data_IF_384952873124
#
_entry.id   IF_384952873124
#
_cell.length_a   1.000
_cell.length_b   1.000
_cell.length_c   1.000
_cell.angle_alpha   90.00
_cell.angle_beta   90.00
_cell.angle_gamma   90.00
#
_symmetry.space_group_name_H-M   'P 1'
#
loop_
_entity.id
_entity.type
_entity.pdbx_description
1 polymer ?
#
# COMPACT_ATOMS: atom_id res chain seq x y z
N UNK A 1 -5.43 28.28 -25.36
CA UNK A 1 -6.62 27.41 -24.14
C UNK A 1 -6.98 28.37 -23.23
N UNK A 2 -8.33 28.78 -22.80
CA UNK A 2 -8.92 29.53 -22.46
C UNK A 2 -9.04 29.34 -20.88
N UNK A 3 -8.57 28.11 -20.76
CA UNK A 3 -8.62 27.47 -19.56
C UNK A 3 -8.18 25.85 -19.16
N UNK A 4 -7.97 26.01 -17.95
CA UNK A 4 -7.77 24.11 -17.75
C UNK A 4 -8.22 23.83 -15.90
N UNK A 5 -8.70 22.77 -16.60
CA UNK A 5 -9.33 21.97 -14.91
C UNK A 5 -8.08 21.14 -14.90
N UNK A 6 -7.19 20.86 -13.62
CA UNK A 6 -7.08 20.00 -12.88
C UNK A 6 -7.46 19.13 -12.04
N UNK A 7 -8.13 17.89 -12.45
CA UNK A 7 -8.25 17.09 -11.32
C UNK A 7 -7.60 16.18 -10.79
N UNK A 8 -7.54 16.05 -9.22
CA UNK A 8 -6.30 15.82 -8.42
C UNK A 8 -5.08 16.16 -8.86
N UNK A 9 -4.66 17.50 -8.59
CA UNK A 9 -3.74 18.04 -8.75
C UNK A 9 -2.61 17.60 -7.95
N UNK A 10 -2.70 17.35 -6.88
CA UNK A 10 -2.12 16.84 -5.87
C UNK A 10 -1.47 15.42 -6.37
N UNK A 11 -1.47 14.41 -7.22
CA UNK A 11 -1.34 13.66 -7.88
C UNK A 11 -0.12 13.66 -8.76
N UNK A 12 -0.35 15.24 -9.83
CA UNK A 12 0.26 15.18 -10.88
C UNK A 12 1.70 15.86 -10.98
N UNK A 13 2.52 15.52 -11.61
CA UNK A 13 3.59 16.16 -11.76
C UNK A 13 3.74 17.59 -11.86
N UNK A 14 4.73 18.35 -11.14
CA UNK A 14 4.51 19.74 -11.17
C UNK A 14 4.86 20.56 -12.57
N UNK A 15 5.92 19.82 -13.09
CA UNK A 15 6.57 20.51 -14.36
C UNK A 15 5.14 20.09 -15.37
N UNK A 16 4.21 18.96 -15.29
CA UNK A 16 2.91 19.12 -16.07
C UNK A 16 2.40 19.88 -15.79
N UNK A 17 1.62 19.95 -14.66
CA UNK A 17 0.99 21.34 -14.12
C UNK A 17 1.28 22.70 -14.72
N UNK A 18 2.42 23.14 -14.47
CA UNK A 18 3.28 24.19 -14.73
C UNK A 18 3.11 24.34 -16.63
N UNK A 19 3.27 23.27 -17.17
CA UNK A 19 2.98 23.57 -18.74
C UNK A 19 2.22 23.53 -19.43
N UNK A 20 0.74 23.09 -18.81
CA UNK A 20 -0.66 23.18 -19.23
C UNK A 20 -1.23 24.51 -19.00
N UNK A 21 -0.67 24.53 -18.10
CA UNK A 21 -0.69 26.31 -17.84
C UNK A 21 -0.12 27.76 -18.35
N UNK A 22 1.16 27.52 -18.78
CA UNK A 22 1.82 28.17 -19.65
C UNK A 22 0.66 28.07 -21.29
N UNK A 23 0.29 27.10 -21.72
CA UNK A 23 -0.34 27.09 -23.00
C UNK A 23 -1.72 27.80 -22.54
N UNK A 24 -2.22 28.07 -22.24
CA UNK A 24 -3.56 29.27 -21.28
C UNK A 24 -2.68 30.51 -22.12
N UNK A 25 -2.44 31.01 -23.00
CA UNK A 25 -2.41 32.22 -23.65
C UNK A 25 -3.30 33.37 -23.90
N UNK A 26 -4.67 32.50 -23.65
CA UNK A 26 -5.84 33.93 -23.75
C UNK A 26 -6.47 34.60 -22.76
N UNK A 27 -6.15 35.89 -23.29
CA UNK A 27 -6.54 36.84 -22.29
C UNK A 27 -7.77 36.56 -21.14
N UNK A 28 -7.18 36.68 -19.71
CA UNK A 28 -8.71 36.31 -19.02
C UNK A 28 -8.72 34.42 -19.02
N UNK A 29 -7.75 34.05 -19.05
CA UNK A 29 -7.36 32.24 -18.88
C UNK A 29 -7.84 32.05 -17.32
N UNK A 30 -8.56 30.97 -17.41
CA UNK A 30 -9.03 30.51 -16.07
C UNK A 30 -7.91 29.21 -15.60
N UNK A 31 -8.10 29.00 -14.31
CA UNK A 31 -7.56 27.67 -13.97
C UNK A 31 -8.80 27.46 -12.89
N UNK A 32 -8.62 25.67 -12.61
CA UNK A 32 -9.58 25.27 -11.41
C UNK A 32 -8.71 24.03 -11.20
N UNK A 33 -8.44 23.78 -9.90
CA UNK A 33 -7.49 22.82 -8.96
C UNK A 33 -9.08 22.09 -8.08
N UNK A 34 -8.53 20.88 -8.19
CA UNK A 34 -9.27 20.10 -6.73
C UNK A 34 -8.07 18.84 -6.44
N UNK A 35 -8.07 18.54 -5.17
CA UNK A 35 -7.21 17.40 -4.43
C UNK A 35 -7.60 17.02 -3.38
N UNK A 36 -7.39 16.08 -2.82
CA UNK A 36 -7.34 15.80 -1.15
C UNK A 36 -6.05 16.15 -1.04
N UNK A 37 -6.20 16.38 0.15
CA UNK A 37 -5.08 17.18 1.18
C UNK A 37 -3.67 15.94 0.94
N UNK A 38 -3.02 16.35 1.51
CA UNK A 38 -1.77 15.46 1.45
C UNK A 38 -0.45 16.06 2.48
N UNK A 39 1.22 15.80 2.38
CA UNK A 39 2.05 16.31 3.22
C UNK A 39 1.79 18.09 3.34
N UNK A 40 2.10 18.44 4.69
CA UNK A 40 1.89 20.38 4.23
C UNK A 40 3.01 20.81 3.47
N UNK A 41 4.05 20.20 3.20
CA UNK A 41 5.56 20.06 2.71
C UNK A 41 5.20 20.13 1.08
N UNK A 42 4.01 19.24 0.59
CA UNK A 42 3.41 19.20 -1.31
C UNK A 42 3.81 20.82 -1.50
N UNK A 43 4.31 20.96 -2.85
CA UNK A 43 4.24 21.96 -4.04
C UNK A 43 3.13 23.03 -3.95
N UNK A 44 2.18 21.86 -4.43
CA UNK A 44 0.84 22.91 -4.69
C UNK A 44 -0.16 23.75 -2.71
N UNK A 45 0.29 22.94 -2.00
CA UNK A 45 0.06 23.31 -0.53
C UNK A 45 0.69 24.25 -0.65
N UNK A 46 2.17 24.29 -0.39
CA UNK A 46 2.87 25.72 -0.17
C UNK A 46 2.66 26.62 -1.19
N UNK A 47 2.59 26.64 -2.50
CA UNK A 47 2.80 27.88 -3.66
C UNK A 47 1.53 28.47 -3.87
N UNK A 48 0.04 27.34 -3.55
CA UNK A 48 -0.72 27.48 -3.89
C UNK A 48 -1.84 27.92 -3.03
N UNK A 49 -2.05 27.13 -2.38
CA UNK A 49 -2.92 27.03 -1.31
C UNK A 49 -2.44 28.08 0.14
N UNK A 50 -1.32 27.98 0.27
CA UNK A 50 -1.06 29.15 1.74
C UNK A 50 -0.78 30.13 1.25
N UNK A 51 -0.76 30.58 -0.27
CA UNK A 51 -0.51 31.62 -0.58
C UNK A 51 -1.89 32.26 -1.31
N UNK A 52 -2.85 31.98 -1.55
CA UNK A 52 -4.13 31.66 -2.39
C UNK A 52 -4.75 33.51 -2.05
N UNK A 53 -4.34 34.12 -0.83
CA UNK A 53 -4.84 36.09 -0.64
C UNK A 53 -3.78 36.59 -2.11
N UNK A 54 -2.65 36.05 -1.49
CA UNK A 54 -1.41 36.28 -2.51
C UNK A 54 -1.46 36.53 -4.03
N UNK A 55 -2.27 35.26 -4.19
CA UNK A 55 -1.98 35.13 -5.98
C UNK A 55 -3.91 35.78 -6.34
N UNK A 56 -4.24 35.71 -5.69
CA UNK A 56 -6.08 36.22 -5.87
C UNK A 56 -6.93 35.11 -6.28
N UNK A 57 -6.24 34.01 -5.36
CA UNK A 57 -7.19 32.43 -5.78
C UNK A 57 -7.93 32.43 -4.66
N UNK A 58 -9.22 32.33 -4.92
CA UNK A 58 -10.85 31.13 -4.06
C UNK A 58 -10.65 29.93 -4.11
N UNK A 59 -9.85 30.26 -2.87
CA UNK A 59 -9.66 28.45 -2.08
C UNK A 59 -11.08 27.94 -0.96
N UNK A 60 -11.65 26.91 -1.69
CA UNK A 60 -12.47 26.33 -1.30
C UNK A 60 -12.14 24.99 -0.45
N UNK A 61 -12.47 24.83 0.59
CA UNK A 61 -12.33 23.74 1.52
C UNK A 61 -13.84 22.97 2.05
N UNK A 62 -13.71 21.71 1.49
CA UNK A 62 -14.98 21.00 1.68
C UNK A 62 -14.44 19.53 2.35
N UNK A 63 -15.30 19.08 3.52
CA UNK A 63 -15.32 17.32 4.01
C UNK A 63 -16.78 17.12 3.49
N UNK A 64 -16.66 15.88 3.64
CA UNK A 64 -18.38 14.99 2.95
C UNK A 64 -19.14 15.61 4.03
N UNK A 65 -19.23 16.14 5.03
CA UNK A 65 -20.14 16.71 6.16
C UNK A 65 -20.81 17.98 5.27
N UNK A 66 -20.15 18.69 3.80
CA UNK A 66 -20.53 19.60 2.98
C UNK A 66 -21.21 18.83 1.96
N UNK A 67 -21.39 17.43 1.92
CA UNK A 67 -22.15 16.84 0.95
C UNK A 67 -23.51 16.49 1.41
N UNK A 68 -24.68 17.22 1.67
CA UNK A 68 -26.15 17.14 1.88
C UNK A 68 -26.68 15.57 1.51
N UNK A 69 -26.27 15.19 0.28
CA UNK A 69 -26.60 14.20 -0.65
C UNK A 69 -26.03 13.06 -0.56
N UNK A 70 -24.77 12.66 0.87
CA UNK A 70 -24.30 11.89 0.83
C UNK A 70 -24.95 10.92 1.73
N UNK A 71 -25.29 9.29 1.76
CA UNK A 71 -26.48 9.07 2.87
C UNK A 71 -25.23 8.20 3.76
N UNK A 72 -25.67 8.10 5.00
CA UNK A 72 -25.00 8.06 6.20
C UNK A 72 -24.31 6.66 6.23
N UNK A 73 -24.56 5.48 5.27
CA UNK A 73 -24.20 4.18 5.44
C UNK A 73 -22.61 4.73 4.14
N UNK A 74 -23.45 5.11 3.63
CA UNK A 74 -21.79 5.89 2.75
C UNK A 74 -20.23 6.51 3.42
N UNK A 75 -21.01 7.45 3.82
CA UNK A 75 -20.05 8.49 4.96
C UNK A 75 -19.63 7.58 6.05
N UNK A 76 -20.21 6.26 6.97
CA UNK A 76 -19.86 5.49 7.86
C UNK A 76 -18.56 4.95 7.31
N UNK A 77 -19.45 3.90 6.21
CA UNK A 77 -18.18 2.97 5.04
C UNK A 77 -17.21 4.16 5.05
N UNK A 78 -16.86 5.38 4.58
CA UNK A 78 -15.65 5.60 3.97
C UNK A 78 -15.15 6.46 5.51
N UNK A 79 -15.49 6.38 6.64
CA UNK A 79 -14.91 6.67 8.10
C UNK A 79 -14.63 5.04 8.22
N UNK A 80 -14.89 4.39 8.08
CA UNK A 80 -14.37 3.30 8.22
C UNK A 80 -12.85 2.60 7.64
N UNK A 81 -12.79 2.96 6.43
CA UNK A 81 -11.86 2.43 5.53
C UNK A 81 -10.64 3.31 5.90
N UNK A 82 -10.51 4.21 6.56
CA UNK A 82 -9.47 5.21 6.84
C UNK A 82 -8.86 5.66 8.54
N UNK A 83 -7.61 5.41 8.61
CA UNK A 83 -7.26 5.71 10.33
C UNK A 83 -6.11 6.64 9.81
N UNK A 84 -5.42 7.00 10.69
CA UNK A 84 -4.48 7.99 11.33
C UNK A 84 -3.95 8.81 10.23
N UNK A 85 -3.39 8.90 9.56
CA UNK A 85 -3.05 10.19 8.45
C UNK A 85 -3.75 10.34 7.55
N UNK A 86 -4.45 9.00 6.79
CA UNK A 86 -5.27 8.83 5.76
C UNK A 86 -6.97 9.35 6.68
N UNK A 87 -6.96 9.24 7.58
CA UNK A 87 -8.19 9.96 8.22
C UNK A 87 -8.66 11.20 8.07
N UNK A 88 -7.25 11.87 9.06
CA UNK A 88 -6.58 13.30 8.77
C UNK A 88 -6.96 14.25 7.76
N UNK A 89 -6.06 13.55 6.43
CA UNK A 89 -6.46 13.42 5.01
C UNK A 89 -7.84 13.64 4.42
N UNK A 90 -8.29 12.65 4.14
CA UNK A 90 -9.43 12.42 3.14
C UNK A 90 -10.81 11.83 3.29
N UNK A 91 -10.85 11.95 5.12
CA UNK A 91 -12.26 12.87 6.21
C UNK A 91 -12.50 13.73 6.27
N UNK A 92 -11.04 14.22 7.09
CA UNK A 92 -11.26 15.89 7.67
C UNK A 92 -10.34 16.90 7.19
N UNK A 93 -10.50 16.20 5.71
CA UNK A 93 -10.01 17.19 4.66
C UNK A 93 -8.21 18.34 5.09
N UNK A 94 -7.74 17.78 6.32
CA UNK A 94 -5.90 18.33 6.20
C UNK A 94 -5.08 17.80 5.87
N UNK A 95 -4.52 19.23 5.69
CA UNK A 95 -3.15 18.91 4.91
C UNK A 95 -1.90 18.71 6.25
N UNK A 96 -1.56 17.34 6.40
CA UNK A 96 -1.10 17.11 7.50
C UNK A 96 0.19 16.11 7.80
N UNK A 97 0.75 15.78 7.91
CA UNK A 97 2.09 15.30 8.23
C UNK A 97 2.25 13.50 8.62
N UNK A 98 2.61 12.66 7.80
CA UNK A 98 2.70 11.23 8.29
C UNK A 98 3.60 10.78 9.60
N UNK A 99 3.41 11.05 10.50
CA UNK A 99 3.54 10.58 11.92
C UNK A 99 3.48 9.30 13.09
N UNK A 100 4.35 8.75 13.58
CA UNK A 100 4.19 7.69 14.03
C UNK A 100 4.30 6.44 13.24
N UNK A 101 3.60 5.17 13.97
CA UNK A 101 3.34 4.16 13.56
C UNK A 101 2.35 4.03 11.77
N UNK A 102 2.88 3.49 11.10
CA UNK A 102 2.39 3.01 10.00
C UNK A 102 0.92 2.56 9.95
N UNK A 103 0.67 1.31 10.84
CA UNK A 103 -0.13 0.77 10.75
C UNK A 103 -0.90 0.59 12.21
N UNK A 104 -1.16 1.61 12.89
CA UNK A 104 -1.34 1.57 14.66
C UNK A 104 -2.79 0.91 14.61
N UNK A 105 -3.76 0.87 13.73
CA UNK A 105 -5.13 -0.41 13.41
C UNK A 105 -4.89 -1.60 13.60
N UNK A 106 -3.51 -2.20 13.88
CA UNK A 106 -3.11 -3.50 13.82
C UNK A 106 -3.15 -3.93 15.30
N UNK A 107 -4.19 -4.52 15.53
CA UNK A 107 -4.33 -5.29 17.05
C UNK A 107 -3.74 -6.95 16.92
N UNK A 108 -3.22 -7.71 18.00
CA UNK A 108 -3.09 -8.75 18.15
C UNK A 108 -4.27 -9.50 18.08
N UNK A 109 -5.33 -9.25 18.74
CA UNK A 109 -6.38 -9.69 19.50
C UNK A 109 -7.38 -9.68 18.16
N UNK A 110 -7.40 -8.78 17.18
CA UNK A 110 -8.54 -8.64 16.17
C UNK A 110 -8.18 -9.31 15.02
N UNK A 111 -6.19 -9.71 14.34
CA UNK A 111 -6.06 -9.63 13.84
C UNK A 111 -5.48 -11.40 13.25
N UNK A 112 -4.98 -11.85 14.86
CA UNK A 112 -4.38 -13.15 14.76
C UNK A 112 -4.91 -14.50 14.68
N UNK A 113 -5.30 -15.41 13.96
CA UNK A 113 -6.10 -16.11 14.08
C UNK A 113 -5.24 -17.86 14.17
N UNK A 114 -5.81 -18.52 15.86
CA UNK A 114 -4.79 -19.66 16.02
C UNK A 114 -4.45 -20.89 15.49
N UNK A 115 -5.66 -20.95 14.38
CA UNK A 115 -5.25 -22.02 13.22
C UNK A 115 -5.01 -21.90 11.86
N UNK A 116 -4.77 -22.33 11.29
CA UNK A 116 -4.76 -22.68 9.73
C UNK A 116 -5.83 -22.88 8.99
N UNK A 117 -6.63 -22.16 7.65
CA UNK A 117 -7.48 -23.15 7.13
C UNK A 117 -6.90 -24.52 6.88
N UNK A 118 -7.72 -25.80 6.64
CA UNK A 118 -7.64 -27.14 5.80
C UNK A 118 -7.77 -26.59 4.13
N UNK A 119 -6.49 -26.83 3.47
CA UNK A 119 -6.65 -27.13 1.63
C UNK A 119 -7.89 -27.41 1.49
N UNK A 120 -8.58 -26.12 0.84
CA UNK A 120 -9.56 -25.87 0.15
C UNK A 120 -9.28 -25.66 -1.36
N UNK A 121 -10.07 -26.68 -2.28
CA UNK A 121 -9.88 -26.37 -3.72
C UNK A 121 -10.62 -24.78 -4.17
N UNK A 122 -11.38 -24.25 -3.17
CA UNK A 122 -12.58 -23.30 -3.93
C UNK A 122 -11.75 -21.92 -3.17
N UNK A 123 -10.45 -22.01 -2.26
CA UNK A 123 -9.56 -21.48 -2.01
C UNK A 123 -8.87 -20.50 -3.01
N UNK A 124 -7.89 -19.32 -3.11
CA UNK A 124 -6.76 -19.12 -4.13
C UNK A 124 -5.63 -19.01 -3.30
N UNK A 125 -4.36 -19.42 -3.30
CA UNK A 125 -3.29 -18.95 -2.58
C UNK A 125 -2.08 -18.18 -3.28
N UNK A 126 -1.98 -17.69 -3.07
CA UNK A 126 -0.48 -16.53 -3.47
C UNK A 126 0.38 -16.75 -2.43
N UNK A 127 1.62 -16.16 -3.41
CA UNK A 127 2.94 -16.05 -2.18
C UNK A 127 3.50 -14.85 -2.39
N UNK A 128 3.69 -13.50 -1.77
CA UNK A 128 4.26 -12.56 -1.79
C UNK A 128 5.87 -12.71 -1.05
N UNK A 129 6.50 -11.86 -1.74
CA UNK A 129 8.42 -11.62 -1.96
C UNK A 129 9.23 -10.57 -1.32
N UNK A 130 9.43 -10.56 -0.57
CA UNK A 130 10.34 -9.09 -0.50
C UNK A 130 11.76 -9.80 -0.93
N UNK A 131 12.50 -9.38 -1.79
CA UNK A 131 13.69 -10.21 -2.45
C UNK A 131 14.94 -9.05 -1.92
N UNK A 132 15.57 -9.46 -0.44
CA UNK A 132 16.93 -8.88 -0.21
C UNK A 132 18.26 -9.68 -0.56
N UNK A 133 19.20 -10.10 -0.71
CA UNK A 133 20.48 -10.35 -1.25
C UNK A 133 21.45 -9.86 0.21
N UNK A 134 21.07 -8.64 0.71
CA UNK A 134 22.07 -8.18 2.00
C UNK A 134 21.41 -8.35 2.86
N UNK A 135 20.01 -7.81 2.82
CA UNK A 135 18.72 -7.61 3.23
C UNK A 135 18.21 -8.91 4.06
N UNK A 136 17.16 -9.11 5.21
CA UNK A 136 16.43 -9.96 5.06
C UNK A 136 15.63 -10.53 3.85
N UNK A 137 15.62 -12.11 3.42
CA UNK A 137 14.52 -12.16 2.57
C UNK A 137 13.11 -13.03 3.31
N UNK A 138 12.01 -12.04 2.85
CA UNK A 138 10.91 -12.43 3.37
C UNK A 138 9.74 -12.47 2.36
N UNK A 139 9.00 -13.57 2.81
CA UNK A 139 7.70 -14.08 2.06
C UNK A 139 6.81 -14.49 3.22
N UNK A 140 5.99 -13.99 2.77
CA UNK A 140 4.18 -14.89 3.08
C UNK A 140 3.55 -15.76 1.74
N UNK A 141 3.00 -17.18 2.71
CA UNK A 141 2.18 -17.58 1.80
C UNK A 141 0.63 -17.31 2.43
N UNK A 142 -0.37 -17.01 1.77
CA UNK A 142 -1.81 -16.32 1.55
C UNK A 142 -2.83 -17.07 0.95
N UNK A 143 -3.97 -17.65 2.06
CA UNK A 143 -4.89 -18.40 2.18
C UNK A 143 -6.23 -17.11 1.58
N UNK A 144 -6.68 -16.88 0.51
CA UNK A 144 -8.13 -16.25 -0.17
C UNK A 144 -9.15 -17.05 0.14
N UNK A 145 -10.15 -16.52 0.73
CA UNK A 145 -11.22 -17.52 1.18
C UNK A 145 -12.14 -16.30 -0.07
N UNK A 146 -12.46 -16.94 -1.01
CA UNK A 146 -13.73 -15.88 -2.20
C UNK A 146 -15.42 -15.56 -1.20
N UNK A 147 -15.67 -16.92 -0.47
CA UNK A 147 -16.76 -17.19 -0.24
C UNK A 147 -17.02 -15.80 1.38
N UNK A 148 -15.59 -15.87 1.85
CA UNK A 148 -15.45 -15.28 3.31
C UNK A 148 -15.59 -13.92 2.86
N UNK A 149 -14.67 -13.74 1.24
CA UNK A 149 -13.84 -12.22 1.44
C UNK A 149 -12.53 -11.96 2.27
N UNK A 150 -12.01 -13.04 2.37
CA UNK A 150 -10.96 -12.80 3.74
C UNK A 150 -9.76 -13.59 2.94
N UNK A 151 -8.43 -13.48 3.75
CA UNK A 151 -7.47 -13.18 3.52
C UNK A 151 -6.51 -13.30 4.92
N UNK A 152 -5.93 -14.81 4.66
CA UNK A 152 -5.10 -15.08 5.98
C UNK A 152 -3.76 -15.44 5.68
N UNK A 153 -2.66 -14.60 6.04
CA UNK A 153 -1.34 -15.26 5.65
C UNK A 153 -1.03 -16.42 6.87
N UNK A 154 -0.95 -17.74 6.12
CA UNK A 154 -1.07 -18.77 6.89
C UNK A 154 0.34 -19.50 7.16
N UNK A 155 1.64 -18.79 6.48
CA UNK A 155 2.56 -19.11 6.59
C UNK A 155 4.05 -17.92 6.64
N UNK A 156 4.57 -17.62 7.10
CA UNK A 156 6.31 -17.31 6.80
C UNK A 156 7.15 -17.70 6.50
N UNK A 157 7.73 -16.73 5.70
CA UNK A 157 9.80 -17.27 5.86
C UNK A 157 10.32 -15.77 5.78
N UNK A 158 11.13 -15.94 7.19
CA UNK A 158 11.75 -14.76 7.16
C UNK A 158 13.31 -15.16 7.27
N UNK A 159 14.07 -14.66 6.15
CA UNK A 159 15.72 -15.57 6.15
C UNK A 159 16.49 -14.25 6.86
N UNK A 160 17.29 -13.91 7.62
CA UNK A 160 17.65 -12.91 8.25
C UNK A 160 19.68 -13.30 7.33
N UNK A 161 19.57 -12.98 5.81
CA UNK A 161 20.76 -12.87 5.09
C UNK A 161 22.11 -12.16 6.29
N UNK A 162 22.87 -12.37 5.54
CA UNK A 162 24.33 -11.44 6.75
C UNK A 162 25.71 -11.95 5.48
N UNK A 163 26.38 -10.84 6.33
CA UNK A 163 27.55 -11.04 5.18
C UNK A 163 28.22 -12.45 4.59
N UNK A 164 28.12 -13.05 6.05
CA UNK A 164 28.92 -14.21 6.12
C UNK A 164 27.74 -15.55 5.43
N UNK A 165 26.71 -15.01 5.46
CA UNK A 165 25.40 -16.12 5.33
C UNK A 165 24.61 -15.88 3.86
N UNK A 166 25.56 -15.44 2.66
CA UNK A 166 24.57 -15.42 1.58
C UNK A 166 24.34 -16.63 0.44
N UNK A 167 22.68 -17.16 0.56
CA UNK A 167 22.91 -17.71 0.00
C UNK A 167 22.49 -17.41 -1.57
N UNK A 168 22.65 -18.50 -2.34
CA UNK A 168 22.06 -18.28 -3.86
C UNK A 168 20.85 -18.01 -3.87
N UNK A 169 20.11 -17.67 -5.15
CA UNK A 169 19.42 -17.69 -6.18
C UNK A 169 18.27 -19.33 -5.77
N UNK A 170 19.20 -20.05 -5.79
CA UNK A 170 18.53 -21.66 -5.83
C UNK A 170 18.22 -21.87 -4.44
N UNK A 171 19.16 -21.54 -3.90
CA UNK A 171 18.28 -21.97 -2.12
C UNK A 171 17.23 -21.34 -1.60
N UNK A 172 16.91 -19.75 -2.31
CA UNK A 172 15.80 -19.09 -1.82
C UNK A 172 14.79 -19.78 -2.89
N UNK A 173 15.00 -20.32 -3.84
CA UNK A 173 13.75 -21.18 -4.64
C UNK A 173 13.55 -21.84 -3.99
N UNK A 174 14.56 -22.93 -3.04
CA UNK A 174 14.11 -24.00 -2.31
C UNK A 174 13.36 -23.84 -1.23
N UNK A 175 13.53 -22.28 -0.83
CA UNK A 175 13.29 -21.95 0.51
C UNK A 175 11.73 -21.70 0.36
N UNK A 176 11.27 -20.81 -0.42
CA UNK A 176 9.99 -20.51 -1.56
C UNK A 176 9.47 -22.23 -1.39
N UNK A 177 9.95 -23.03 -2.03
CA UNK A 177 9.25 -24.33 -2.55
C UNK A 177 9.21 -25.19 -1.00
N UNK A 178 9.40 -25.13 0.01
CA UNK A 178 9.55 -25.73 1.25
C UNK A 178 8.19 -24.84 2.01
N UNK A 179 8.53 -23.51 1.32
CA UNK A 179 7.21 -22.40 2.12
C UNK A 179 5.74 -22.81 1.67
N UNK A 180 5.54 -22.87 0.03
CA UNK A 180 4.31 -23.00 -0.57
C UNK A 180 4.15 -25.27 -0.10
N UNK A 181 4.98 -25.65 0.47
CA UNK A 181 4.64 -27.31 0.00
C UNK A 181 3.63 -27.33 -0.77
N UNK A 182 2.91 -28.86 -0.84
CA UNK A 182 1.25 -28.64 -0.82
C UNK A 182 0.66 -27.63 -1.37
N UNK A 183 0.66 -26.58 -1.28
CA UNK A 183 -0.52 -25.52 -1.61
C UNK A 183 -0.63 -25.45 -3.28
N UNK A 184 -1.91 -24.94 -3.84
CA UNK A 184 -1.71 -25.22 -5.71
C UNK A 184 -1.77 -23.66 -5.30
N UNK A 185 -0.46 -22.77 -5.57
CA UNK A 185 -0.79 -21.75 -5.09
C UNK A 185 -0.76 -20.70 -7.22
N UNK A 186 -1.34 -19.85 -7.32
CA UNK A 186 -1.60 -18.81 -8.32
C UNK A 186 -0.69 -18.66 -9.00
N UNK A 187 -0.04 -17.69 -8.01
CA UNK A 187 1.50 -17.05 -8.69
C UNK A 187 2.39 -16.58 -7.51
N UNK A 188 3.76 -16.20 -7.42
CA UNK A 188 4.63 -15.66 -6.51
C UNK A 188 4.56 -14.24 -6.97
N UNK A 189 3.94 -13.47 -6.47
CA UNK A 189 4.18 -12.16 -6.37
C UNK A 189 5.64 -11.58 -5.40
N UNK A 190 6.50 -10.55 -6.54
CA UNK A 190 7.80 -10.57 -6.48
C UNK A 190 8.30 -8.93 -6.80
N UNK A 191 9.01 -8.38 -6.25
CA UNK A 191 9.84 -6.86 -6.35
C UNK A 191 10.03 -7.15 -7.88
N UNK A 192 10.06 -5.74 -8.82
CA UNK A 192 10.24 -5.65 -10.08
C UNK A 192 11.87 -5.64 -10.11
N UNK A 193 12.38 -5.14 -9.16
CA UNK A 193 13.65 -5.33 -8.69
C UNK A 193 14.55 -6.71 -8.81
N UNK A 194 13.95 -7.96 -8.27
CA UNK A 194 14.00 -8.85 -7.81
C UNK A 194 14.87 -9.64 -9.49
N UNK A 195 15.26 -9.11 -10.40
CA UNK A 195 15.78 -9.71 -11.62
C UNK A 195 15.94 -10.95 -11.98
N UNK A 196 17.61 -11.08 -11.04
CA UNK A 196 17.81 -12.71 -10.94
C UNK A 196 16.69 -13.96 -10.06
N UNK A 197 16.00 -13.38 -9.21
CA UNK A 197 15.19 -14.42 -8.80
C UNK A 197 13.86 -14.93 -9.52
N UNK A 198 13.25 -13.47 -10.67
CA UNK A 198 12.40 -13.82 -11.13
C UNK A 198 12.71 -14.93 -12.63
N UNK A 199 14.24 -14.71 -13.25
CA UNK A 199 14.74 -15.53 -13.64
C UNK A 199 14.63 -17.02 -13.34
N UNK A 200 15.49 -17.77 -11.83
CA UNK A 200 15.60 -18.36 -11.31
C UNK A 200 13.75 -19.39 -11.50
N UNK A 201 13.08 -18.03 -10.74
CA UNK A 201 11.44 -18.69 -10.51
C UNK A 201 11.47 -19.46 -12.06
N UNK A 202 11.64 -18.69 -13.10
CA UNK A 202 10.84 -19.06 -14.29
C UNK A 202 11.94 -20.07 -15.25
N UNK A 203 13.05 -20.23 -14.90
CA UNK A 203 14.20 -21.08 -14.82
C UNK A 203 13.42 -22.91 -14.26
N UNK A 204 12.84 -22.67 -13.19
CA UNK A 204 12.48 -24.09 -12.81
C UNK A 204 10.73 -24.62 -13.57
N UNK A 205 9.91 -23.47 -13.69
CA UNK A 205 8.82 -23.05 -14.60
C UNK A 205 7.45 -23.92 -13.53
N UNK A 206 7.86 -24.61 -12.64
CA UNK A 206 6.77 -25.18 -11.31
C UNK A 206 6.04 -23.77 -11.18
N UNK A 207 6.35 -22.82 -10.70
CA UNK A 207 5.35 -21.79 -10.51
C UNK A 207 5.91 -20.76 -11.32
N UNK A 208 4.70 -19.39 -11.61
CA UNK A 208 4.64 -18.06 -12.20
C UNK A 208 5.14 -16.72 -11.31
N UNK A 209 6.23 -16.29 -11.94
CA UNK A 209 6.31 -14.96 -11.01
C UNK A 209 5.35 -14.11 -12.08
N UNK A 210 5.10 -12.88 -10.65
CA UNK A 210 4.32 -11.95 -11.72
C UNK A 210 4.93 -10.37 -10.53
N UNK A 211 5.10 -9.25 -11.67
CA UNK A 211 5.77 -8.19 -11.04
C UNK A 211 4.85 -7.43 -10.03
N UNK A 212 5.22 -7.21 -8.40
CA UNK A 212 4.74 -7.12 -7.80
C UNK A 212 4.04 -5.37 -8.17
N UNK A 213 3.02 -4.46 -7.94
CA UNK A 213 2.90 -3.17 -7.95
C UNK A 213 3.54 -2.91 -6.42
N UNK A 214 4.50 -2.05 -6.66
CA UNK A 214 5.44 -1.47 -5.27
C UNK A 214 5.28 -0.35 -4.95
N UNK A 215 4.16 0.53 -5.16
CA UNK A 215 3.43 1.45 -4.85
C UNK A 215 3.39 1.90 -3.59
N UNK A 216 4.35 2.39 -2.90
CA UNK A 216 4.12 2.32 -1.19
C UNK A 216 3.02 2.91 -0.50
N UNK A 217 3.09 4.22 -1.09
CA UNK A 217 1.28 5.22 -0.41
C UNK A 217 0.41 4.36 -0.30
N UNK A 218 -0.14 4.00 -1.50
CA UNK A 218 -0.69 3.23 -2.00
C UNK A 218 -1.12 1.64 -1.86
N UNK A 219 -0.06 1.16 -1.11
CA UNK A 219 0.28 -0.38 -1.18
C UNK A 219 -0.27 0.14 0.63
N UNK A 220 0.02 0.85 1.63
CA UNK A 220 0.06 1.24 2.97
C UNK A 220 -1.38 1.45 3.01
N UNK A 221 -1.88 2.35 2.26
CA UNK A 221 -3.44 2.28 2.10
C UNK A 221 -4.38 1.56 1.99
N UNK A 222 -3.88 0.41 1.02
CA UNK A 222 -4.48 -0.72 0.83
C UNK A 222 -4.69 -2.14 1.99
N UNK A 223 -3.29 -1.83 2.83
CA UNK A 223 -2.92 -2.67 3.76
C UNK A 223 -4.09 -2.24 4.87
N UNK A 224 -4.34 -1.17 5.33
CA UNK A 224 -4.96 0.06 5.87
C UNK A 224 -6.22 -0.63 5.97
N UNK A 225 -6.88 -0.08 4.75
CA UNK A 225 -8.37 -0.36 4.52
C UNK A 225 -8.82 -2.26 4.55
N UNK A 226 -7.93 -2.99 4.31
CA UNK A 226 -8.04 -4.36 4.30
C UNK A 226 -7.96 -5.13 5.93
N UNK A 227 -7.20 -4.49 6.70
CA UNK A 227 -7.46 -4.42 7.70
C UNK A 227 -8.16 -3.65 9.10
N UNK A 228 -9.24 -2.40 8.28
CA UNK A 228 -9.79 -1.99 9.41
C UNK A 228 -11.53 -2.87 8.63
N UNK A 229 -11.43 -3.30 7.43
CA UNK A 229 -12.59 -4.18 7.26
C UNK A 229 -12.80 -5.53 7.64
N UNK A 230 -11.52 -6.04 7.80
CA UNK A 230 -11.54 -7.38 8.57
C UNK A 230 -11.13 -8.60 7.97
N UNK A 231 -10.86 -8.12 6.05
CA UNK A 231 -10.53 -8.98 5.60
C UNK A 231 -9.12 -9.58 5.54
N UNK A 232 -8.06 -8.77 6.40
CA UNK A 232 -6.97 -9.43 6.22
C UNK A 232 -6.64 -9.99 7.57
N UNK A 233 -6.12 -11.13 7.84
CA UNK A 233 -5.58 -12.23 9.05
C UNK A 233 -4.24 -12.64 9.02
N UNK A 234 -3.83 -13.19 9.76
CA UNK A 234 -2.13 -13.94 10.42
C UNK A 234 -2.09 -14.66 11.07
N UNK A 235 -1.74 -16.13 10.80
CA UNK A 235 -1.78 -17.15 11.51
C UNK A 235 -0.66 -16.53 12.26
N UNK A 236 -0.87 -17.00 13.94
CA UNK A 236 -0.50 -16.99 14.76
C UNK A 236 1.68 -17.43 14.95
N UNK A 237 1.99 -18.27 13.86
CA UNK A 237 3.61 -18.22 14.00
C UNK A 237 3.68 -17.14 13.08
N UNK A 238 3.17 -15.86 11.95
CA UNK A 238 3.80 -15.01 11.59
C UNK A 238 4.35 -13.90 12.66
N UNK A 239 5.48 -14.23 13.04
CA UNK A 239 6.10 -13.98 14.31
C UNK A 239 7.18 -12.84 13.92
N UNK A 240 7.71 -12.58 12.48
CA UNK A 240 8.43 -11.32 11.64
C UNK A 240 7.54 -10.22 11.90
N UNK A 241 6.40 -10.56 10.96
CA UNK A 241 5.39 -9.82 10.89
C UNK A 241 5.02 -8.95 12.04
N UNK A 242 4.66 -9.69 12.54
CA UNK A 242 4.12 -8.97 13.83
C UNK A 242 5.17 -8.11 14.39
N UNK A 243 6.66 -8.20 14.49
CA UNK A 243 7.23 -7.50 15.13
C UNK A 243 7.80 -6.10 14.15
N UNK A 244 7.49 -6.41 12.88
CA UNK A 244 7.42 -4.81 12.12
C UNK A 244 5.85 -4.06 11.85
N UNK A 245 5.13 -5.20 12.24
CA UNK A 245 3.62 -4.03 12.62
C UNK A 245 3.76 -3.33 13.44
N UNK A 246 4.73 -3.77 14.98
CA UNK A 246 4.97 -2.92 15.79
C UNK A 246 5.92 -1.88 15.75
N UNK A 247 7.13 -1.98 14.92
CA UNK A 247 7.91 -1.34 14.39
C UNK A 247 7.73 0.06 13.12
N UNK A 248 7.18 -0.37 12.30
CA UNK A 248 7.11 0.07 10.99
C UNK A 248 6.53 1.61 11.08
N UNK A 249 7.27 2.75 11.20
CA UNK A 249 6.81 3.77 11.33
C UNK A 249 7.73 4.63 10.25
N UNK A 250 6.88 5.94 10.38
CA UNK A 250 6.93 7.02 9.08
C UNK A 250 8.54 7.69 9.04
N UNK A 251 9.10 8.45 8.32
CA UNK A 251 9.99 9.02 8.31
C UNK A 251 9.75 10.41 8.85
N UNK A 252 9.67 11.09 9.69
CA UNK A 252 9.39 12.34 10.16
C UNK A 252 10.63 13.45 9.67
N UNK A 253 11.41 12.61 9.62
CA UNK A 253 12.93 13.75 8.88
C UNK A 253 12.37 14.27 7.55
N UNK A 254 11.83 13.18 6.97
CA UNK A 254 11.82 13.69 5.23
C UNK A 254 10.47 14.68 4.96
N UNK A 255 10.55 15.50 4.25
CA UNK A 255 9.99 16.46 3.89
C UNK A 255 8.58 15.84 2.92
N UNK A 256 8.81 15.16 2.45
CA UNK A 256 7.81 14.16 1.86
C UNK A 256 7.10 12.77 2.69
N UNK A 257 6.18 12.19 2.43
CA UNK A 257 5.68 11.15 3.09
C UNK A 257 6.40 9.86 2.53
N UNK A 258 7.18 9.30 3.69
CA UNK A 258 8.36 8.35 3.54
C UNK A 258 7.89 7.50 5.01
N UNK A 259 8.79 5.93 4.58
CA UNK A 259 8.54 5.36 5.65
C UNK A 259 10.34 4.94 6.00
N UNK A 260 10.57 4.91 7.14
CA UNK A 260 11.53 3.78 8.10
C UNK A 260 12.33 3.09 6.75
N UNK A 261 13.51 2.49 6.46
CA UNK A 261 13.48 1.67 5.65
C UNK A 261 14.39 0.76 6.46
N UNK A 262 14.14 0.36 7.88
CA UNK A 262 14.70 -0.60 8.50
C UNK A 262 13.36 -1.37 9.13
N UNK A 263 13.68 -2.89 9.42
CA UNK A 263 13.04 -3.84 9.54
C UNK A 263 11.70 -3.89 8.72
N UNK A 264 11.51 -3.72 7.58
CA UNK A 264 10.05 -2.91 6.46
C UNK A 264 9.83 -4.67 5.57
N UNK A 265 10.38 -5.71 5.40
CA UNK A 265 10.56 -6.66 4.74
C UNK A 265 9.32 -7.40 4.91
N UNK A 266 8.59 -7.70 6.02
CA UNK A 266 7.54 -8.48 6.17
C UNK A 266 6.54 -7.52 5.56
N UNK A 267 6.90 -5.86 5.99
CA UNK A 267 5.89 -4.97 5.21
C UNK A 267 5.65 -4.85 3.46
N UNK A 268 6.53 -5.15 3.34
CA UNK A 268 7.24 -4.57 1.74
C UNK A 268 6.48 -5.88 1.14
N UNK A 269 6.38 -7.15 1.28
CA UNK A 269 6.13 -8.26 1.17
C UNK A 269 4.47 -8.30 0.81
N UNK A 270 4.16 -7.89 2.50
CA UNK A 270 2.43 -7.56 2.38
C UNK A 270 1.87 -6.95 1.89
N UNK A 271 2.84 -5.21 1.64
CA UNK A 271 2.01 -4.60 0.47
C UNK A 271 1.55 -5.15 -1.17
N UNK A 272 2.76 -6.02 -1.43
CA UNK A 272 2.84 -6.51 -2.48
C UNK A 272 1.39 -7.45 -3.03
N UNK A 273 1.43 -8.20 -1.65
CA UNK A 273 0.17 -9.30 -1.56
C UNK A 273 -0.97 -8.06 -2.05
N UNK A 274 -1.42 -7.40 -1.00
CA UNK A 274 -2.62 -6.41 -1.12
C UNK A 274 -3.09 -5.80 -2.20
N UNK A 275 -1.52 -5.01 -2.54
CA UNK A 275 -1.74 -4.69 -3.50
C UNK A 275 -2.26 -5.20 -4.94
N UNK A 276 -1.45 -6.55 -5.21
CA UNK A 276 -1.13 -6.97 -6.43
C UNK A 276 -2.34 -7.95 -6.73
N UNK A 277 -2.83 -8.77 -5.71
CA UNK A 277 -3.57 -9.95 -5.37
C UNK A 277 -4.99 -9.39 -4.74
N UNK A 278 -4.71 -9.10 -3.66
CA UNK A 278 -6.18 -9.11 -2.58
C UNK A 278 -7.60 -7.95 -3.32
N UNK A 279 -6.57 -6.74 -3.75
CA UNK A 279 -7.20 -5.62 -4.04
C UNK A 279 -8.20 -5.91 -5.15
N UNK A 280 -8.00 -6.77 -6.19
CA UNK A 280 -8.60 -7.53 -7.73
C UNK A 280 -9.57 -8.55 -7.03
N UNK A 281 -9.06 -9.05 -6.12
CA UNK A 281 -10.14 -10.12 -5.63
C UNK A 281 -11.12 -9.34 -4.41
N UNK A 282 -11.10 -8.28 -3.89
CA UNK A 282 -12.23 -7.54 -3.18
C UNK A 282 -11.91 -6.02 -3.33
N UNK A 283 -13.00 -6.32 -5.00
CA UNK A 283 -12.85 -4.67 -5.56
C UNK A 283 -14.07 -4.00 -4.81
N UNK A 284 -14.59 -4.41 -3.83
CA UNK A 284 -15.70 -3.30 -3.32
C UNK A 284 -15.24 -2.46 -1.91
N UNK A 285 -14.20 -3.04 -1.98
CA UNK A 285 -13.36 -2.06 -0.49
C UNK A 285 -12.55 -0.74 -1.32
N UNK A 286 -12.11 -0.86 -2.59
CA UNK A 286 -11.17 -0.17 -3.28
C UNK A 286 -11.86 0.96 -3.65
#
# INVERSE_FOLDING_TARGET
>A
LAGVLFDEVALMPRSFVEQAMARCSVAGSKFWFNCNPENPGHWFYVEWIKKARERNILYLHFTMDDNLSLAPEIKARYEGMYTGVFYRRYILGLWVKAEGLVYPMFDRSAHIVPKVPALNPRHRYYVAVDYGTVNPFAAGLYDYSPSEQKAIMVKELYYKGGSNNRVDNEAYYKMLCDLIGDYPIQYIIIDPSASSMIETIQKYGKYMAVKADNDVLNGIQDVTKFLNAGCLYFHKSCKSTFEEFETYSWDEEKAEDAVIKENDHSMDQLRYFCRTALRNELKWIV
#
